data_IF_207298382414
#
_entry.id   IF_207298382414
#
_cell.length_a   1.000
_cell.length_b   1.000
_cell.length_c   1.000
_cell.angle_alpha   90.00
_cell.angle_beta   90.00
_cell.angle_gamma   90.00
#
_symmetry.space_group_name_H-M   'P 1'
#
loop_
_entity.id
_entity.type
_entity.pdbx_description
1 polymer ?
#
# COMPACT_ATOMS: atom_id res chain seq x y z
N UNK A 1 33.75 1.11 -6.52
CA UNK A 1 33.26 1.79 -5.91
C UNK A 1 31.73 1.16 -4.67
N UNK A 2 31.30 1.50 -4.18
CA UNK A 2 30.54 1.26 -3.41
C UNK A 2 29.29 2.19 -3.60
N UNK A 3 28.56 2.12 -3.86
CA UNK A 3 27.08 2.83 -3.86
C UNK A 3 26.06 1.51 -2.57
N UNK A 4 26.11 2.82 -2.05
CA UNK A 4 24.98 2.58 -1.17
C UNK A 4 23.64 3.37 -1.24
N UNK A 5 22.68 2.42 -1.15
CA UNK A 5 21.03 2.93 -2.09
C UNK A 5 20.23 2.37 -0.40
N UNK A 6 19.23 3.40 0.32
CA UNK A 6 18.21 3.16 0.91
C UNK A 6 17.61 4.38 1.28
N UNK A 7 16.44 4.68 2.17
CA UNK A 7 15.19 5.09 2.11
C UNK A 7 15.89 6.23 3.17
N UNK A 8 15.32 7.53 3.04
CA UNK A 8 15.52 8.54 4.15
C UNK A 8 14.62 8.50 5.04
N UNK A 9 15.35 8.17 6.49
CA UNK A 9 14.93 8.34 7.47
C UNK A 9 13.70 9.28 7.93
N UNK A 10 12.69 9.44 8.00
CA UNK A 10 12.50 10.66 8.32
C UNK A 10 12.23 10.51 10.07
N UNK A 11 12.96 9.53 10.53
CA UNK A 11 13.25 9.46 12.19
C UNK A 11 14.32 11.09 12.89
N UNK A 12 13.21 11.06 13.66
CA UNK A 12 13.99 11.75 14.38
C UNK A 12 15.20 11.11 15.91
N UNK A 13 14.94 9.96 15.96
CA UNK A 13 15.74 8.87 16.72
C UNK A 13 16.92 8.75 15.52
N UNK A 14 18.42 9.17 15.72
CA UNK A 14 19.34 8.38 15.00
C UNK A 14 19.50 7.32 14.96
N UNK A 15 18.59 6.32 14.86
CA UNK A 15 18.99 4.83 14.03
C UNK A 15 20.91 5.71 13.42
N UNK A 16 21.95 5.30 13.70
CA UNK A 16 23.13 5.32 13.08
C UNK A 16 22.85 3.91 11.65
N UNK A 17 21.85 4.33 10.67
CA UNK A 17 21.96 3.80 9.45
C UNK A 17 23.33 3.72 8.84
N UNK A 18 23.72 3.01 7.88
CA UNK A 18 24.86 3.38 6.93
C UNK A 18 25.09 4.28 6.46
N UNK A 19 23.99 4.75 5.62
CA UNK A 19 23.64 5.91 4.94
C UNK A 19 23.88 7.38 5.84
N UNK A 20 23.68 7.69 7.21
CA UNK A 20 24.36 8.52 8.07
C UNK A 20 25.40 8.95 8.33
N UNK A 21 26.43 7.58 7.63
CA UNK A 21 28.13 7.81 7.91
C UNK A 21 28.35 8.11 6.43
N UNK A 22 27.65 8.24 5.71
CA UNK A 22 28.42 8.81 4.22
C UNK A 22 28.32 10.22 3.90
N UNK A 23 28.94 10.85 3.20
CA UNK A 23 28.85 12.30 2.61
C UNK A 23 27.95 12.34 1.38
N UNK A 24 27.27 13.09 1.36
CA UNK A 24 26.36 13.48 0.53
C UNK A 24 26.37 13.47 -0.55
N UNK A 25 27.75 14.13 -1.23
CA UNK A 25 28.14 13.45 -2.29
C UNK A 25 27.99 12.06 -3.24
N UNK A 26 28.01 11.10 -1.98
CA UNK A 26 28.40 9.79 -2.64
C UNK A 26 26.83 9.30 -2.24
N UNK A 27 25.84 9.82 -2.00
CA UNK A 27 25.07 9.64 -1.74
C UNK A 27 23.34 9.69 -2.79
N UNK A 28 23.02 8.98 -3.39
CA UNK A 28 21.77 8.93 -4.11
C UNK A 28 20.33 9.00 -3.78
N UNK A 29 19.84 10.34 -3.80
CA UNK A 29 18.59 10.47 -2.78
C UNK A 29 17.22 10.05 -4.35
N UNK A 30 16.58 9.02 -3.82
CA UNK A 30 15.79 8.54 -4.02
C UNK A 30 14.08 9.46 -4.36
N UNK A 31 13.51 10.22 -4.36
CA UNK A 31 12.69 10.86 -4.76
C UNK A 31 11.20 10.42 -3.79
N UNK A 32 10.82 8.82 -4.29
CA UNK A 32 9.62 8.52 -3.86
C UNK A 32 10.06 7.02 -2.87
N UNK A 33 9.42 6.67 -2.33
CA UNK A 33 9.48 5.57 -1.78
C UNK A 33 7.43 4.73 -2.36
N UNK A 34 8.25 3.39 -2.58
CA UNK A 34 7.07 2.66 -3.00
C UNK A 34 6.61 1.89 -1.62
N UNK A 35 5.29 1.82 -1.38
CA UNK A 35 4.80 0.89 -0.61
C UNK A 35 3.29 0.15 -0.83
N UNK A 36 3.00 -1.34 -0.24
CA UNK A 36 1.97 -1.46 -0.17
C UNK A 36 1.55 -0.68 0.72
N UNK A 37 0.32 0.41 -0.10
CA UNK A 37 -0.91 1.38 0.82
C UNK A 37 -1.83 1.13 -0.39
N UNK A 38 -3.27 1.29 0.55
CA UNK A 38 -4.38 1.50 -0.20
C UNK A 38 -3.52 3.04 -1.48
N UNK A 39 -4.38 3.25 -2.49
CA UNK A 39 -4.56 3.82 -3.70
C UNK A 39 -5.05 5.03 -2.81
N UNK A 40 -6.00 4.98 -2.31
CA UNK A 40 -6.68 6.34 -1.90
C UNK A 40 -5.88 6.86 -0.50
N UNK A 41 -4.86 6.30 -0.08
CA UNK A 41 -4.00 6.64 0.85
C UNK A 41 -2.97 7.57 0.16
N UNK A 42 -2.19 6.89 -0.38
CA UNK A 42 -0.62 6.95 -1.23
C UNK A 42 -1.17 8.11 -2.33
N UNK A 43 -2.73 8.56 -2.72
CA UNK A 43 -2.37 9.62 -3.56
C UNK A 43 -2.87 10.80 -2.79
N UNK A 44 -2.30 11.14 -1.51
CA UNK A 44 -2.52 12.10 -0.78
C UNK A 44 -0.94 12.34 0.55
N UNK A 45 -0.14 11.36 0.35
CA UNK A 45 1.00 11.33 0.59
C UNK A 45 2.19 11.93 -0.19
N UNK A 46 2.61 13.33 -0.09
CA UNK A 46 3.68 13.44 -1.04
C UNK A 46 4.97 12.26 -0.76
N UNK A 47 5.88 11.44 -2.00
CA UNK A 47 6.74 10.91 -2.21
C UNK A 47 6.48 9.55 -1.60
N UNK A 48 5.33 8.96 -2.44
CA UNK A 48 4.78 7.68 -1.31
C UNK A 48 3.81 7.06 -2.82
N UNK A 49 4.40 6.21 -3.61
CA UNK A 49 3.32 6.01 -4.75
C UNK A 49 2.78 4.14 -4.10
N UNK A 50 1.77 4.06 -4.32
CA UNK A 50 1.54 2.71 -4.05
C UNK A 50 1.12 1.76 -5.05
N UNK A 51 1.52 0.91 -4.85
CA UNK A 51 1.39 -0.49 -5.92
C UNK A 51 -0.18 -0.65 -5.80
N UNK A 52 -0.67 -0.32 -7.60
CA UNK A 52 -2.11 -1.33 -7.45
C UNK A 52 -2.67 -2.98 -7.02
N UNK A 53 -3.46 -1.97 -6.26
CA UNK A 53 -3.97 -3.48 -5.57
C UNK A 53 -5.94 -3.71 -6.18
N UNK A 54 -6.25 -4.94 -6.42
CA UNK A 54 -7.77 -4.95 -6.73
C UNK A 54 -8.55 -3.99 -6.78
N UNK A 55 -9.51 -3.95 -7.85
CA UNK A 55 -10.67 -2.54 -7.46
C UNK A 55 -11.15 -2.62 -6.54
N UNK A 56 -11.33 -3.68 -5.70
CA UNK A 56 -12.13 -4.31 -4.05
C UNK A 56 -11.26 -3.38 -3.02
N UNK A 57 -10.18 -3.44 -3.18
CA UNK A 57 -9.26 -2.89 -1.84
C UNK A 57 -8.69 -1.34 -2.58
N UNK A 58 -9.42 -0.30 -3.34
CA UNK A 58 -9.18 0.85 -3.85
C UNK A 58 -10.10 1.61 -2.57
N UNK A 59 -10.98 1.26 -2.28
CA UNK A 59 -11.60 2.30 -0.90
C UNK A 59 -11.14 1.64 0.63
N UNK A 60 -10.76 0.93 0.90
CA UNK A 60 -10.44 0.68 1.85
C UNK A 60 -9.01 1.78 2.77
N UNK A 61 -9.40 2.76 2.87
CA UNK A 61 -8.45 4.27 3.66
C UNK A 61 -8.75 3.86 4.61
N UNK A 62 -9.71 4.41 5.18
CA UNK A 62 -9.51 4.37 7.08
C UNK A 62 -10.66 4.28 7.49
N UNK A 63 -10.71 3.29 8.49
CA UNK A 63 -12.30 3.10 9.21
C UNK A 63 -12.13 3.45 10.79
N UNK A 64 -13.36 3.98 11.24
CA UNK A 64 -13.02 4.68 12.69
C UNK A 64 -14.44 3.10 13.32
N UNK A 65 -14.00 2.53 14.06
CA UNK A 65 -14.85 1.60 14.42
C UNK A 65 -14.71 1.43 15.86
N UNK A 66 -15.96 1.33 16.58
CA UNK A 66 -16.32 0.90 18.07
C UNK A 66 -16.26 -0.40 18.45
N UNK A 67 -15.48 -1.52 18.25
CA UNK A 67 -15.38 -2.58 18.79
C UNK A 67 -13.87 -3.12 19.37
N UNK A 68 -14.16 -3.90 20.41
CA UNK A 68 -12.80 -4.99 20.97
C UNK A 68 -11.75 -5.41 19.97
N UNK A 69 -10.88 -4.41 20.14
CA UNK A 69 -9.81 -4.85 19.46
C UNK A 69 -9.45 -6.51 19.35
N UNK A 70 -9.09 -7.04 20.59
CA UNK A 70 -9.08 -8.27 20.01
C UNK A 70 -10.05 -9.45 19.35
N UNK A 71 -11.13 -9.24 19.43
CA UNK A 71 -12.26 -9.62 18.61
C UNK A 71 -12.09 -9.41 17.34
N UNK A 72 -11.99 -8.05 16.92
CA UNK A 72 -11.65 -7.77 15.37
C UNK A 72 -10.38 -8.46 15.36
N UNK A 73 -9.27 -8.57 15.56
CA UNK A 73 -8.10 -8.91 15.40
C UNK A 73 -8.57 -10.20 15.19
N UNK A 74 -8.81 -11.33 15.54
CA UNK A 74 -9.31 -12.74 15.65
C UNK A 74 -11.12 -12.88 14.37
N UNK A 75 -11.33 -12.05 14.42
CA UNK A 75 -11.82 -12.30 13.22
C UNK A 75 -10.92 -11.79 11.83
N UNK A 76 -10.57 -11.00 11.74
CA UNK A 76 -9.32 -11.06 10.81
C UNK A 76 -8.26 -12.25 10.40
N UNK A 77 -8.12 -13.07 11.16
CA UNK A 77 -6.89 -14.18 11.32
C UNK A 77 -7.93 -15.15 10.63
N UNK A 78 -9.11 -15.41 10.95
CA UNK A 78 -10.30 -16.52 10.62
C UNK A 78 -10.55 -15.99 9.29
N UNK A 79 -10.64 -14.78 9.12
CA UNK A 79 -10.94 -15.04 7.35
C UNK A 79 -9.64 -15.22 6.10
N UNK A 80 -8.42 -14.56 7.26
CA UNK A 80 -6.95 -14.85 6.63
C UNK A 80 -6.05 -15.40 7.68
N UNK A 81 -5.96 -16.97 7.44
CA UNK A 81 -4.54 -16.92 8.40
C UNK A 81 -3.56 -16.73 8.19
N UNK A 82 -3.36 -15.80 7.55
CA UNK A 82 -1.80 -15.55 7.12
C UNK A 82 -1.67 -13.70 7.31
N UNK A 83 -2.74 -13.49 7.54
CA UNK A 83 -2.96 -12.03 7.93
C UNK A 83 -1.66 -11.38 8.96
N UNK A 84 -1.18 -10.41 8.53
CA UNK A 84 0.14 -9.58 9.43
C UNK A 84 -0.96 -8.24 9.98
N UNK A 85 -0.62 -8.08 11.18
CA UNK A 85 -1.29 -6.44 11.93
C UNK A 85 -0.30 -6.03 12.93
N UNK A 86 0.05 -4.79 12.75
CA UNK A 86 -0.06 -4.11 13.67
C UNK A 86 -0.97 -3.30 14.84
N UNK A 87 -0.79 -3.36 16.17
CA UNK A 87 -1.81 -2.99 16.69
C UNK A 87 -0.96 -2.05 17.54
N UNK A 88 -1.57 -0.80 17.52
CA UNK A 88 -0.62 0.58 18.09
C UNK A 88 -1.47 0.75 19.40
N UNK A 89 -0.54 0.96 20.50
CA UNK A 89 -1.09 1.53 22.00
C UNK A 89 -0.19 2.10 22.87
N UNK A 90 0.29 3.26 23.57
CA UNK A 90 1.37 3.32 23.86
C UNK A 90 1.43 2.98 25.38
N UNK A 91 0.13 2.08 25.86
CA UNK A 91 0.55 1.78 27.05
C UNK A 91 0.81 0.48 27.47
N UNK A 92 1.92 0.04 28.18
CA UNK A 92 2.28 -1.16 28.12
C UNK A 92 1.51 -2.38 28.75
N UNK A 93 0.14 -1.55 29.76
CA UNK A 93 -0.84 -2.61 30.66
C UNK A 93 -1.74 -3.24 29.22
N UNK A 94 -2.22 -2.20 28.07
CA UNK A 94 -2.93 -2.65 27.25
C UNK A 94 -2.30 -3.19 26.33
N UNK A 95 -0.93 -3.54 25.98
CA UNK A 95 -0.04 -4.27 25.32
C UNK A 95 -0.05 -5.56 26.12
N UNK A 96 -0.47 -5.77 27.35
CA UNK A 96 -0.32 -6.80 27.62
C UNK A 96 -1.76 -7.69 27.81
N UNK A 97 -3.08 -6.65 28.06
CA UNK A 97 -4.34 -7.03 28.29
C UNK A 97 -4.49 -7.52 26.35
N UNK A 98 -4.04 -7.00 25.50
CA UNK A 98 -4.41 -7.22 23.93
C UNK A 98 -3.51 -8.98 23.98
N UNK A 99 -2.44 -9.04 24.06
CA UNK A 99 -2.09 -10.54 23.91
C UNK A 99 -2.93 -11.41 24.68
N UNK A 100 -3.18 -10.83 26.07
CA UNK A 100 -3.72 -11.92 27.12
C UNK A 100 -4.87 -12.20 26.36
N UNK A 101 -5.83 -11.39 25.99
CA UNK A 101 -7.38 -11.13 25.23
C UNK A 101 -7.18 -12.00 24.10
N UNK A 102 -6.44 -12.06 23.01
CA UNK A 102 -5.92 -12.31 21.70
C UNK A 102 -5.57 -14.21 22.16
N UNK A 103 -5.01 -14.42 23.29
CA UNK A 103 -4.58 -15.52 23.69
C UNK A 103 -5.53 -16.87 23.81
N UNK A 104 -6.45 -15.92 24.72
CA UNK A 104 -7.61 -16.45 25.82
C UNK A 104 -8.70 -16.91 24.50
N UNK A 105 -9.02 -15.93 23.39
CA UNK A 105 -9.74 -15.77 22.22
C UNK A 105 -9.69 -16.79 21.06
N UNK A 106 -8.33 -17.37 20.85
CA UNK A 106 -7.42 -18.07 20.07
C UNK A 106 -7.48 -19.39 20.31
N UNK A 107 -7.36 -19.60 22.03
CA UNK A 107 -7.70 -20.93 22.26
C UNK A 107 -9.33 -21.65 22.48
N UNK A 108 -10.15 -20.30 22.78
CA UNK A 108 -12.02 -20.58 22.75
C UNK A 108 -12.02 -20.94 21.27
N UNK A 109 -11.23 -20.70 20.12
CA UNK A 109 -11.93 -21.15 19.19
C UNK A 109 -11.00 -22.64 18.63
N UNK A 110 -10.36 -23.15 19.83
CA UNK A 110 -9.80 -24.81 19.25
C UNK A 110 -8.43 -24.28 18.80
N UNK A 111 -7.86 -22.79 18.39
CA UNK A 111 -6.42 -23.21 17.61
C UNK A 111 -5.11 -24.10 18.27
N UNK A 112 -4.36 -24.49 18.23
CA UNK A 112 -3.85 -25.56 18.89
C UNK A 112 -2.35 -24.39 19.35
N UNK A 113 -1.41 -24.78 20.35
CA UNK A 113 -0.63 -24.28 21.11
C UNK A 113 0.34 -23.68 20.29
N UNK A 114 1.20 -24.45 19.38
CA UNK A 114 1.89 -24.13 18.77
C UNK A 114 1.72 -22.92 17.50
N UNK A 115 0.19 -23.27 16.67
CA UNK A 115 0.07 -22.19 15.90
C UNK A 115 -0.61 -21.02 17.10
N UNK A 116 -1.07 -20.77 18.15
CA UNK A 116 -1.25 -19.66 18.81
C UNK A 116 -0.16 -18.95 18.49
N UNK A 117 1.13 -19.41 19.52
CA UNK A 117 2.25 -19.25 19.03
C UNK A 117 2.96 -18.43 18.12
N UNK A 118 2.62 -19.66 16.92
CA UNK A 118 3.32 -18.90 15.95
C UNK A 118 2.70 -17.26 15.42
N UNK A 119 1.30 -17.31 15.90
CA UNK A 119 0.37 -16.17 15.24
C UNK A 119 0.56 -14.88 15.71
N UNK A 120 1.12 -15.19 17.86
CA UNK A 120 1.35 -14.26 18.55
C UNK A 120 2.76 -13.61 17.96
N UNK A 121 4.00 -14.35 17.41
CA UNK A 121 5.10 -14.12 16.86
C UNK A 121 5.16 -13.37 16.21
N UNK A 122 4.67 -14.20 15.01
CA UNK A 122 5.06 -13.39 13.40
C UNK A 122 4.36 -12.84 12.94
N UNK A 123 2.38 -12.63 13.33
CA UNK A 123 1.50 -11.89 12.61
C UNK A 123 1.27 -11.10 13.40
N UNK A 124 1.08 -11.16 14.33
CA UNK A 124 0.34 -9.68 15.70
C UNK A 124 1.92 -9.09 16.01
N UNK A 125 2.00 -7.64 15.94
CA UNK A 125 2.94 -7.01 16.21
C UNK A 125 2.16 -5.94 17.11
N UNK A 126 2.01 -5.59 18.39
CA UNK A 126 1.40 -4.60 19.30
C UNK A 126 2.85 -3.65 20.64
N UNK A 127 2.71 -2.57 19.30
CA UNK A 127 3.67 -1.62 19.96
C UNK A 127 2.95 -0.41 20.04
N UNK A 128 3.96 0.77 20.69
CA UNK A 128 4.01 1.69 20.38
C UNK A 128 4.95 2.67 19.29
N UNK A 129 3.46 3.34 18.74
CA UNK A 129 3.60 3.91 17.34
C UNK A 129 4.85 5.23 17.76
N UNK A 130 5.21 5.80 18.42
CA UNK A 130 6.64 6.54 19.10
C UNK A 130 7.83 5.35 18.92
N UNK A 131 7.93 4.37 18.73
CA UNK A 131 9.34 3.76 19.03
C UNK A 131 9.69 3.04 17.26
N UNK A 132 8.40 2.96 16.42
CA UNK A 132 9.16 3.17 14.92
C UNK A 132 9.13 1.25 15.18
N UNK A 133 9.14 0.50 15.77
CA UNK A 133 9.26 -1.19 15.46
C UNK A 133 7.80 -1.52 14.60
N UNK A 134 7.73 -1.43 13.58
CA UNK A 134 6.34 -2.27 12.99
C UNK A 134 6.71 -2.83 12.10
N UNK A 135 5.74 -3.78 11.43
CA UNK A 135 5.73 -4.90 10.85
C UNK A 135 5.08 -3.89 9.23
N UNK A 136 5.72 -4.87 8.30
CA UNK A 136 5.13 -4.75 7.00
C UNK A 136 3.50 -5.74 7.06
N UNK A 137 2.59 -4.78 7.74
CA UNK A 137 1.25 -5.29 7.76
C UNK A 137 0.27 -5.32 6.99
N UNK A 138 -0.57 -6.32 6.69
CA UNK A 138 -1.54 -5.75 6.06
C UNK A 138 -2.78 -4.61 6.82
N UNK A 139 -2.61 -5.16 7.69
CA UNK A 139 -4.00 -4.23 8.40
C UNK A 139 -2.82 -3.02 9.89
N UNK A 140 -3.44 -2.02 9.34
CA UNK A 140 -2.58 -1.21 11.05
C UNK A 140 -4.08 -0.57 12.07
N UNK A 141 -4.04 -0.66 13.20
CA UNK A 141 -4.85 -1.06 14.09
C UNK A 141 -4.49 0.08 15.15
N UNK A 142 -5.27 1.48 15.29
CA UNK A 142 -4.31 2.21 16.34
C UNK A 142 -6.15 2.36 17.33
N UNK A 143 -5.33 2.24 19.00
CA UNK A 143 -6.23 2.48 19.79
C UNK A 143 -6.41 4.83 19.84
N UNK A 144 -7.49 4.80 19.22
CA UNK A 144 -7.45 6.06 19.25
C UNK A 144 -7.75 7.28 20.29
N UNK A 145 -8.18 6.60 21.44
CA UNK A 145 -8.15 6.75 23.00
C UNK A 145 -7.15 7.48 23.68
N UNK A 146 -5.81 6.55 23.42
CA UNK A 146 -4.68 6.80 23.83
C UNK A 146 -3.97 7.58 22.82
N UNK A 147 -3.64 7.66 21.85
CA UNK A 147 -3.04 8.77 20.84
C UNK A 147 -3.99 10.03 20.67
N UNK A 148 -4.99 10.40 20.94
CA UNK A 148 -6.01 11.48 20.33
C UNK A 148 -5.69 12.45 20.45
N UNK A 149 -4.48 13.22 21.75
CA UNK A 149 -3.85 14.16 21.80
C UNK A 149 -2.68 14.49 21.66
N UNK A 150 -1.78 13.15 20.83
CA UNK A 150 -0.40 13.26 21.03
C UNK A 150 -0.52 13.39 19.63
N UNK A 151 -1.14 13.09 18.99
CA UNK A 151 -1.65 13.50 16.91
C UNK A 151 -1.91 14.92 17.14
N UNK A 152 -1.35 15.93 17.93
CA UNK A 152 -1.24 17.49 17.55
C UNK A 152 -0.16 17.66 17.41
N UNK A 153 1.28 17.21 17.81
CA UNK A 153 2.30 17.85 17.90
C UNK A 153 3.18 16.83 17.07
N UNK A 154 3.70 15.80 17.00
CA UNK A 154 4.45 15.04 16.44
C UNK A 154 3.93 13.95 15.24
N UNK A 155 2.87 14.31 14.63
CA UNK A 155 2.05 13.79 13.48
C UNK A 155 2.29 13.08 12.36
N UNK A 156 3.00 14.40 11.59
CA UNK A 156 3.20 14.06 10.63
C UNK A 156 3.81 12.64 10.37
N UNK A 157 4.89 12.66 11.08
CA UNK A 157 6.06 11.49 11.75
C UNK A 157 5.27 10.45 11.96
N UNK A 158 4.54 10.04 12.78
CA UNK A 158 3.65 9.06 12.61
C UNK A 158 2.41 8.45 11.88
N UNK A 159 1.72 9.30 11.33
CA UNK A 159 0.49 8.63 10.28
C UNK A 159 1.30 8.68 9.09
N UNK A 160 2.94 9.19 9.02
CA UNK A 160 3.34 8.01 7.89
C UNK A 160 3.52 7.04 7.88
N UNK A 161 3.91 6.89 9.43
CA UNK A 161 4.13 5.30 9.06
C UNK A 161 2.33 4.35 9.72
N UNK A 162 1.92 4.75 10.35
CA UNK A 162 0.49 4.11 10.55
C UNK A 162 -0.13 3.64 8.98
N UNK A 163 -0.04 4.81 7.82
CA UNK A 163 -0.55 4.89 6.65
C UNK A 163 0.13 3.46 5.73
N UNK A 164 1.31 2.80 6.19
CA UNK A 164 2.58 1.97 5.50
C UNK A 164 1.24 0.37 5.98
N UNK A 165 0.13 -0.14 5.26
CA UNK A 165 -0.14 -1.00 5.57
C UNK A 165 -0.51 -1.52 4.00
N UNK A 166 -1.04 -2.97 3.69
CA UNK A 166 -1.20 -3.48 2.85
C UNK A 166 -2.73 -3.07 2.35
N UNK A 167 -3.57 -3.57 3.05
CA UNK A 167 -4.88 -3.28 2.86
C UNK A 167 -5.92 -2.18 3.38
N UNK A 168 -5.75 -2.05 4.96
CA UNK A 168 -6.78 -1.37 5.49
C UNK A 168 -6.03 -0.95 7.07
N UNK A 169 -6.15 0.77 7.41
CA UNK A 169 -5.68 1.35 8.80
C UNK A 169 -7.36 1.52 9.62
N UNK A 170 -7.46 0.85 10.75
CA UNK A 170 -8.35 1.03 11.32
C UNK A 170 -8.33 1.70 12.56
N UNK A 171 -8.81 2.64 13.52
CA UNK A 171 -9.38 3.02 14.63
C UNK A 171 -10.28 2.90 15.08
N UNK A 172 -9.90 2.19 16.66
CA UNK A 172 -10.16 2.01 17.19
C UNK A 172 -10.75 2.82 18.60
N UNK A 173 -11.73 3.45 19.03
CA UNK A 173 -11.97 4.38 19.82
C UNK A 173 -13.93 3.80 20.50
N UNK A 174 -13.95 4.65 21.87
CA UNK A 174 -14.77 4.56 22.59
C UNK A 174 -16.00 5.36 22.11
N UNK A 175 -15.20 6.80 21.55
CA UNK A 175 -16.10 7.78 20.93
C UNK A 175 -17.15 7.35 19.72
N UNK A 176 -18.20 7.79 19.19
CA UNK A 176 -18.61 7.57 18.04
C UNK A 176 -17.82 8.04 16.98
N UNK A 177 -18.17 7.52 15.88
CA UNK A 177 -17.58 7.51 14.94
C UNK A 177 -17.33 9.19 14.43
N UNK A 178 -18.51 10.24 14.27
CA UNK A 178 -18.90 11.24 14.52
C UNK A 178 -18.06 12.40 15.13
N UNK A 179 -17.63 11.86 16.41
CA UNK A 179 -17.06 12.93 18.03
C UNK A 179 -15.74 12.77 17.26
N UNK A 180 -15.01 10.97 16.54
CA UNK A 180 -13.52 10.82 16.21
C UNK A 180 -13.28 11.75 15.12
N UNK A 181 -13.98 11.61 14.07
CA UNK A 181 -14.12 12.17 12.69
C UNK A 181 -13.73 13.99 12.79
N UNK A 182 -14.31 14.54 14.19
CA UNK A 182 -14.59 15.94 14.57
C UNK A 182 -13.48 16.26 15.15
N UNK A 183 -13.31 15.59 16.34
CA UNK A 183 -11.86 15.78 17.24
C UNK A 183 -10.60 15.86 15.95
N UNK A 184 -10.79 14.69 14.71
CA UNK A 184 -9.46 14.79 13.93
C UNK A 184 -9.55 15.81 13.26
N UNK A 185 -10.21 16.55 12.89
CA UNK A 185 -10.78 17.96 12.11
C UNK A 185 -10.21 19.10 12.80
N UNK A 186 -10.44 18.91 14.11
CA UNK A 186 -10.07 20.28 14.64
C UNK A 186 -8.58 20.10 15.26
N UNK A 187 -8.05 19.24 15.69
CA UNK A 187 -6.93 18.93 16.38
C UNK A 187 -5.51 18.88 14.73
N UNK A 188 -5.79 18.71 13.42
CA UNK A 188 -4.81 18.72 12.27
C UNK A 188 -5.63 19.34 11.25
N UNK A 189 -5.13 20.23 10.59
CA UNK A 189 -5.43 20.89 9.13
C UNK A 189 -6.05 19.57 8.43
N UNK A 190 -6.80 18.72 8.53
CA UNK A 190 -7.21 18.14 7.50
C UNK A 190 -6.63 16.63 6.56
N UNK A 191 -5.80 16.35 7.89
CA UNK A 191 -4.64 14.77 7.29
C UNK A 191 -5.42 13.97 7.17
N UNK A 192 -6.36 13.39 8.38
CA UNK A 192 -6.97 12.02 8.69
C UNK A 192 -8.48 12.23 7.73
N UNK A 193 -9.00 13.11 7.81
CA UNK A 193 -10.28 13.94 7.30
C UNK A 193 -10.21 13.64 5.74
N UNK A 194 -9.02 13.67 5.13
CA UNK A 194 -8.75 13.13 3.67
C UNK A 194 -9.12 11.98 3.65
N UNK A 195 -8.91 10.93 4.91
CA UNK A 195 -8.49 9.52 4.69
C UNK A 195 -9.76 8.59 4.80
N UNK A 196 -10.48 9.68 5.73
CA UNK A 196 -12.09 9.08 6.45
C UNK A 196 -12.99 8.87 5.32
N UNK A 197 -13.18 9.54 4.09
CA UNK A 197 -14.11 9.57 3.41
C UNK A 197 -13.48 9.34 1.79
N UNK A 198 -13.24 8.02 1.17
CA UNK A 198 -12.13 8.47 0.29
C UNK A 198 -13.41 9.21 -0.81
N UNK A 199 -12.69 10.33 -1.81
CA UNK A 199 -13.05 10.40 -2.91
C UNK A 199 -11.97 9.21 -3.45
N UNK A 200 -12.70 8.32 -4.22
CA UNK A 200 -12.28 7.62 -5.85
C UNK A 200 -11.12 7.96 -5.59
N UNK A 201 -10.18 7.10 -5.79
CA UNK A 201 -8.50 7.11 -5.92
C UNK A 201 -8.44 7.70 -8.05
N UNK A 202 -8.04 8.79 -8.06
CA UNK A 202 -7.95 9.94 -9.25
C UNK A 202 -7.28 8.70 -10.34
N UNK A 203 -8.33 8.07 -11.14
CA UNK A 203 -7.43 7.11 -12.16
C UNK A 203 -7.31 7.97 -13.71
N UNK A 204 -5.90 8.73 -14.17
CA UNK A 204 -5.89 9.90 -14.69
C UNK A 204 -6.36 9.05 -16.07
N UNK A 205 -6.96 10.31 -17.00
CA UNK A 205 -7.58 9.52 -18.49
C UNK A 205 -6.16 9.57 -19.02
N UNK A 206 -5.94 9.03 -20.09
CA UNK A 206 -4.95 8.26 -21.13
C UNK A 206 -4.53 9.99 -21.82
N UNK A 207 -3.09 9.98 -21.29
CA UNK A 207 -2.88 11.49 -22.29
C UNK A 207 -2.27 11.84 -23.23
N UNK A 208 -2.47 10.44 -23.89
CA UNK A 208 -1.58 10.30 -25.79
C UNK A 208 -2.78 9.99 -26.38
N UNK A 209 -2.85 10.19 -27.71
CA UNK A 209 -3.64 9.92 -28.98
C UNK A 209 -3.55 8.66 -29.06
N UNK A 210 -2.19 7.84 -29.61
CA UNK A 210 -2.05 6.76 -29.62
C UNK A 210 -1.99 5.74 -28.70
N UNK A 211 -2.73 6.09 -27.33
CA UNK A 211 -2.51 4.77 -26.18
C UNK A 211 -4.23 5.01 -26.23
N UNK A 212 -5.20 6.10 -26.48
CA UNK A 212 -6.74 6.00 -26.51
C UNK A 212 -6.53 4.99 -27.89
N UNK A 213 -5.94 5.25 -28.61
CA UNK A 213 -5.94 4.43 -29.95
C UNK A 213 -5.53 2.42 -29.59
N UNK A 214 -4.81 2.17 -28.66
CA UNK A 214 -4.71 1.18 -27.91
C UNK A 214 -5.72 0.51 -27.13
N UNK A 215 -6.24 1.95 -26.40
CA UNK A 215 -7.15 1.73 -25.41
C UNK A 215 -8.62 1.16 -26.00
N UNK A 216 -9.00 1.79 -26.77
CA UNK A 216 -10.19 1.76 -27.80
C UNK A 216 -10.21 -0.03 -28.55
N UNK A 217 -9.01 -0.49 -28.98
CA UNK A 217 -8.13 -1.65 -29.41
C UNK A 217 -8.94 -2.76 -28.08
N UNK A 218 -8.16 -2.84 -27.04
CA UNK A 218 -8.15 -3.36 -25.83
C UNK A 218 -9.89 -3.37 -25.41
N UNK A 219 -10.58 -2.39 -25.36
CA UNK A 219 -11.85 -2.39 -25.29
C UNK A 219 -12.52 -3.24 -26.39
N UNK A 220 -12.63 -3.08 -27.13
CA UNK A 220 -13.16 -4.24 -28.36
C UNK A 220 -12.93 -6.04 -27.97
N UNK A 221 -11.75 -6.15 -27.64
CA UNK A 221 -11.37 -7.38 -26.65
C UNK A 221 -11.66 -7.61 -25.57
N UNK A 222 -12.97 -7.20 -24.89
CA UNK A 222 -13.43 -7.16 -23.48
C UNK A 222 -12.07 -7.11 -22.57
N UNK A 223 -11.16 -6.32 -22.79
CA UNK A 223 -10.67 -5.95 -21.40
C UNK A 223 -10.92 -4.25 -21.49
N UNK A 224 -11.89 -3.93 -19.55
CA UNK A 224 -12.04 -2.76 -19.40
C UNK A 224 -10.38 -1.83 -19.16
N UNK A 225 -10.87 -0.68 -19.92
CA UNK A 225 -9.39 0.49 -19.76
C UNK A 225 -9.76 1.19 -18.42
N UNK A 226 -9.05 0.54 -17.40
CA UNK A 226 -9.26 2.00 -16.16
C UNK A 226 -8.96 3.61 -15.88
N UNK A 227 -7.40 3.53 -16.66
CA UNK A 227 -6.93 4.67 -17.03
C UNK A 227 -5.24 4.26 -16.60
N UNK A 228 -4.81 5.41 -16.04
CA UNK A 228 -3.48 5.72 -15.97
C UNK A 228 -2.99 6.01 -14.20
N UNK A 229 -2.00 5.17 -13.45
CA UNK A 229 -1.77 5.80 -12.03
C UNK A 229 -0.28 5.80 -11.68
N UNK A 230 0.37 6.92 -11.34
CA UNK A 230 1.80 6.69 -11.15
C UNK A 230 2.62 6.55 -12.41
N UNK A 231 3.46 5.99 -12.48
CA UNK A 231 4.18 5.80 -13.89
C UNK A 231 3.44 4.80 -14.62
N UNK A 232 2.52 4.14 -14.20
CA UNK A 232 1.77 2.88 -14.86
C UNK A 232 0.85 3.89 -16.12
N UNK A 233 0.64 3.34 -17.05
CA UNK A 233 0.71 4.15 -18.36
C UNK A 233 -1.18 3.34 -18.60
N UNK A 234 -1.23 2.31 -18.25
CA UNK A 234 -2.47 1.73 -18.59
C UNK A 234 -2.61 0.46 -17.22
N UNK A 235 -4.08 0.67 -17.04
CA UNK A 235 -4.62 -0.29 -15.84
C UNK A 235 -5.62 -0.80 -16.54
N UNK A 236 -5.61 -2.33 -16.56
CA UNK A 236 -6.60 -3.13 -17.44
C UNK A 236 -7.57 -3.89 -16.41
N UNK A 237 -8.84 -4.14 -16.88
CA UNK A 237 -9.62 -5.23 -16.13
C UNK A 237 -10.62 -6.44 -17.12
N UNK A 238 -9.94 -7.38 -16.45
CA UNK A 238 -11.23 -8.27 -17.31
C UNK A 238 -11.54 -9.57 -16.10
N UNK A 239 -13.15 -9.62 -15.64
CA UNK A 239 -13.90 -10.00 -15.04
C UNK A 239 -13.26 -10.28 -13.91
N UNK A 240 -12.63 -9.43 -12.73
CA UNK A 240 -11.98 -8.82 -11.86
C UNK A 240 -10.59 -9.43 -11.82
N UNK A 241 -9.16 -9.70 -12.76
CA UNK A 241 -8.68 -9.69 -12.68
C UNK A 241 -8.01 -8.72 -13.35
N UNK A 242 -7.02 -8.62 -12.79
CA UNK A 242 -6.07 -6.86 -12.62
C UNK A 242 -4.92 -7.19 -13.74
N UNK A 243 -4.23 -6.40 -14.87
CA UNK A 243 -3.12 -6.29 -15.80
C UNK A 243 -3.07 -4.79 -15.90
N UNK A 244 -1.72 -5.04 -16.07
CA UNK A 244 -1.11 -3.32 -15.86
C UNK A 244 0.23 -3.47 -17.06
N UNK A 245 -0.34 -2.10 -17.92
CA UNK A 245 0.68 -1.92 -18.89
C UNK A 245 1.98 -0.94 -19.23
N UNK A 246 3.26 -0.81 -18.88
CA UNK A 246 3.95 0.08 -18.43
C UNK A 246 4.64 0.46 -19.67
N UNK A 247 4.90 1.66 -20.07
CA UNK A 247 5.11 2.34 -21.27
C UNK A 247 6.40 2.84 -20.69
N UNK A 248 7.63 2.47 -22.11
CA UNK A 248 8.72 3.56 -21.60
C UNK A 248 9.06 4.67 -23.03
N UNK A 249 9.48 5.47 -22.36
CA UNK A 249 10.20 6.33 -23.74
C UNK A 249 10.98 6.06 -23.81
N UNK A 250 11.98 6.21 -25.06
CA UNK A 250 13.33 5.56 -25.47
C UNK A 250 14.07 5.39 -24.77
N UNK A 251 14.90 4.37 -24.64
CA UNK A 251 16.07 4.20 -23.84
C UNK A 251 17.00 4.74 -23.73
N UNK A 252 17.64 5.36 -25.33
CA UNK A 252 18.43 6.14 -24.61
C UNK A 252 18.80 7.35 -24.18
N UNK A 253 17.48 8.23 -23.62
CA UNK A 253 17.66 9.32 -22.80
C UNK A 253 16.93 8.70 -21.45
N UNK A 254 16.43 7.71 -21.25
CA UNK A 254 15.75 7.68 -20.12
C UNK A 254 16.28 6.51 -19.01
N UNK A 255 17.53 6.35 -19.02
CA UNK A 255 18.10 4.70 -18.54
C UNK A 255 17.91 4.75 -16.77
N UNK A 256 18.20 5.87 -16.37
CA UNK A 256 17.72 5.78 -14.83
C UNK A 256 16.65 5.58 -14.18
N UNK A 257 15.75 6.47 -15.08
CA UNK A 257 14.14 6.00 -14.50
C UNK A 257 13.49 4.73 -15.06
N UNK A 258 14.08 3.94 -16.32
CA UNK A 258 13.69 2.51 -16.48
C UNK A 258 14.10 1.34 -15.30
N UNK A 259 15.27 1.74 -14.99
CA UNK A 259 15.66 0.27 -14.03
C UNK A 259 14.74 0.56 -12.72
N UNK A 260 14.35 2.43 -12.19
CA UNK A 260 13.65 2.18 -10.85
C UNK A 260 12.10 1.95 -11.19
N UNK A 261 11.64 2.27 -12.56
CA UNK A 261 10.38 1.94 -13.04
C UNK A 261 10.22 0.31 -13.10
N UNK A 262 10.87 -0.51 -13.49
CA UNK A 262 11.11 -1.97 -13.61
C UNK A 262 11.21 -2.41 -12.05
N UNK A 263 12.00 -2.02 -11.19
CA UNK A 263 12.17 -2.30 -10.23
C UNK A 263 10.70 -2.06 -9.00
N UNK A 264 10.64 -1.15 -9.28
CA UNK A 264 9.40 -0.42 -8.68
C UNK A 264 8.15 -0.69 -8.99
N UNK A 265 7.55 -0.94 -9.87
CA UNK A 265 6.09 -1.43 -10.80
C UNK A 265 6.26 -2.81 -11.11
N UNK A 266 7.74 -2.89 -12.07
CA UNK A 266 7.07 -4.44 -13.03
C UNK A 266 7.23 -5.65 -11.69
N UNK A 267 8.52 -5.33 -10.90
CA UNK A 267 9.06 -6.47 -10.10
C UNK A 267 7.86 -6.38 -8.24
N UNK A 268 7.06 -5.25 -8.49
CA UNK A 268 6.73 -5.16 -7.24
C UNK A 268 4.98 -5.88 -7.41
N UNK A 269 4.42 -5.66 -8.83
CA UNK A 269 3.74 -6.29 -9.52
C UNK A 269 3.64 -7.68 -9.53
N UNK A 270 4.39 -7.83 -10.16
CA UNK A 270 4.89 -9.36 -10.53
C UNK A 270 4.85 -9.97 -8.80
N UNK A 271 5.69 -9.90 -8.09
CA UNK A 271 5.25 -10.95 -6.68
C UNK A 271 4.09 -10.73 -6.36
N UNK A 272 3.30 -9.70 -6.23
CA UNK A 272 1.76 -10.00 -5.83
C UNK A 272 1.05 -10.62 -7.16
N UNK A 273 1.40 -11.26 -8.02
CA UNK A 273 0.49 -11.95 -9.04
C UNK A 273 0.20 -11.28 -10.12
N UNK A 274 0.22 -10.06 -10.07
CA UNK A 274 -0.40 -9.10 -10.95
C UNK A 274 0.42 -8.97 -12.49
N UNK A 275 -0.56 -9.47 -13.58
CA UNK A 275 0.64 -9.61 -14.78
C UNK A 275 0.65 -8.03 -15.40
N UNK A 276 2.14 -7.51 -15.39
CA UNK A 276 2.76 -6.52 -15.78
C UNK A 276 3.17 -7.02 -17.39
N UNK A 277 2.97 -5.95 -18.22
CA UNK A 277 3.48 -5.39 -19.75
C UNK A 277 4.19 -4.64 -20.19
N UNK A 278 5.85 -4.94 -20.17
CA UNK A 278 6.38 -3.32 -20.94
C UNK A 278 6.50 -3.67 -22.20
N UNK A 279 6.26 -2.50 -22.76
CA UNK A 279 5.76 -1.99 -24.01
C UNK A 279 6.83 -0.78 -24.36
N UNK A 280 7.66 -0.80 -25.21
CA UNK A 280 8.25 0.93 -25.80
C UNK A 280 7.09 1.91 -26.63
N UNK A 281 7.09 2.52 -26.26
CA UNK A 281 6.57 3.73 -27.10
C UNK A 281 6.93 3.70 -28.38
N UNK A 282 8.15 3.45 -29.07
CA UNK A 282 9.10 3.31 -30.08
C UNK A 282 8.02 2.69 -31.18
N UNK A 283 8.18 1.30 -30.38
CA UNK A 283 7.42 0.03 -31.02
C UNK A 283 5.73 0.44 -31.40
N UNK A 284 5.25 1.14 -30.53
CA UNK A 284 3.84 1.98 -30.50
C UNK A 284 3.48 2.63 -32.28
N UNK A 285 4.55 3.55 -32.51
CA UNK A 285 4.57 4.50 -33.25
C UNK A 285 5.55 3.59 -34.59
N UNK A 286 6.28 2.60 -34.42
CA UNK A 286 6.79 2.25 -35.34
C UNK A 286 5.32 1.00 -35.96
N UNK A 287 4.81 0.12 -35.19
CA UNK A 287 4.38 -1.12 -35.57
C UNK A 287 2.91 -1.20 -34.59
N UNK A 288 2.01 -0.46 -34.38
CA UNK A 288 0.95 -0.81 -33.95
C UNK A 288 0.34 -1.67 -33.55
N UNK A 289 0.10 -2.62 -35.30
CA UNK A 289 -0.79 -3.38 -34.84
C UNK A 289 -0.43 -4.78 -34.59
N UNK A 290 1.54 -4.93 -34.72
CA UNK A 290 2.04 -5.95 -33.91
C UNK A 290 1.92 -5.56 -32.87
N UNK A 291 2.60 -4.73 -32.12
CA UNK A 291 2.27 -4.44 -30.60
C UNK A 291 1.32 -4.67 -29.66
N UNK A 292 0.08 -4.67 -30.57
CA UNK A 292 -1.48 -4.63 -30.47
C UNK A 292 -1.39 -5.72 -30.72
N UNK A 293 -0.91 -6.70 -31.38
CA UNK A 293 -1.20 -7.85 -31.35
C UNK A 293 -0.91 -9.36 -30.28
N UNK A 294 0.13 -8.77 -29.78
CA UNK A 294 1.33 -9.49 -29.47
C UNK A 294 0.30 -9.15 -27.74
N UNK A 295 0.09 -8.17 -27.41
CA UNK A 295 -0.16 -7.50 -26.17
C UNK A 295 -1.52 -8.38 -26.06
N UNK A 296 -2.33 -8.41 -26.56
CA UNK A 296 -3.74 -8.95 -26.29
C UNK A 296 -3.15 -10.87 -26.28
N UNK A 297 -1.96 -11.49 -27.34
CA UNK A 297 -1.79 -12.48 -27.24
C UNK A 297 -1.08 -12.75 -25.67
N UNK A 298 -0.41 -12.36 -25.31
CA UNK A 298 0.30 -12.08 -23.83
C UNK A 298 -1.31 -11.94 -22.92
N UNK A 299 -1.91 -10.91 -22.66
CA UNK A 299 -3.20 -10.87 -21.91
C UNK A 299 -3.86 -11.99 -21.83
N UNK A 300 -4.69 -12.82 -23.05
CA UNK A 300 -5.25 -13.99 -23.25
C UNK A 300 -4.24 -15.01 -23.01
N UNK A 301 -3.31 -15.29 -22.61
CA UNK A 301 -2.47 -15.88 -22.23
C UNK A 301 -2.11 -16.15 -20.88
N UNK A 302 -2.32 -14.75 -19.88
CA UNK A 302 -2.58 -14.34 -18.39
C UNK A 302 -3.73 -14.72 -18.09
N UNK A 303 -4.78 -14.56 -19.12
CA UNK A 303 -6.37 -14.81 -18.31
C UNK A 303 -6.58 -16.06 -18.61
N UNK A 304 -5.92 -16.83 -19.32
CA UNK A 304 -5.85 -18.55 -19.21
C UNK A 304 -5.71 -19.03 -18.25
N UNK A 305 -4.70 -18.94 -17.62
CA UNK A 305 -4.01 -19.48 -16.52
C UNK A 305 -4.41 -19.50 -15.33
N UNK A 306 -4.92 -18.28 -14.63
CA UNK A 306 -5.64 -17.89 -13.60
C UNK A 306 -7.28 -18.03 -13.89
N UNK A 307 -7.95 -19.06 -15.06
CA UNK A 307 -9.44 -19.73 -15.10
C UNK A 307 -9.19 -20.83 -14.04
#
# INVERSE_FOLDING_TARGET
RVVVAGEESYRMAVTSSLITRFRSESLMTFDYRYVPTPLVVSNRLKNIHSMITSVDEKEAGLEVMNVDGAKYILSLIKENPNVVINYFTALPNIQRKMFDGLASLLVKEGFAKDKIIDILRHQINICDLGLGYFYEADYNIINYDEYGKQFDQDFSTWATNVLLCKKKIVILSNKSDLDVIQDLKRTNENFFTKYINPTPAKINGLSSSILDKLATSLKRNKYDVIGSYGDLSMILEKKGQIFVVLLFVNPESSHFDILSDYRDYYQANVDKGINTFVIWLEDIYEDFENVKKDLLNKLNEASSKNS
#
